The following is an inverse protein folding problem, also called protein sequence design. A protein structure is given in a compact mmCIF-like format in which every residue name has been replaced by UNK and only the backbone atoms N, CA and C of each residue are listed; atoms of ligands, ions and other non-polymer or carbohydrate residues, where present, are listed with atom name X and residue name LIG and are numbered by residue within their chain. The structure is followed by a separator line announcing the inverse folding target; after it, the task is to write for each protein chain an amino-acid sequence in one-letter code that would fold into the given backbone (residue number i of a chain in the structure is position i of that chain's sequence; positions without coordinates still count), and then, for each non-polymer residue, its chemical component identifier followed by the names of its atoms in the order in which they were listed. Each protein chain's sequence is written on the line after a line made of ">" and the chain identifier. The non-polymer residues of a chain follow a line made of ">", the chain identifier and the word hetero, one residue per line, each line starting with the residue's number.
data_IF_731132435526
#
_entry.id   IF_731132435526
#
_cell.length_a   1.000
_cell.length_b   1.000
_cell.length_c   1.000
_cell.angle_alpha   90.00
_cell.angle_beta   90.00
_cell.angle_gamma   90.00
#
_symmetry.space_group_name_H-M   'P 1'
#
loop_
_entity.id
_entity.type
_entity.pdbx_description
1 polymer ?
#
# COMPACT_ATOMS: atom_id res chain seq x y z
N UNK A 1 -17.21 0.93 -7.24
CA UNK A 1 -16.17 2.30 -7.86
C UNK A 1 -14.82 2.04 -7.48
N UNK A 2 -14.19 2.10 -8.02
CA UNK A 2 -12.59 1.90 -7.82
C UNK A 2 -12.48 3.22 -7.26
N UNK A 3 -11.86 3.34 -6.35
CA UNK A 3 -11.92 5.23 -5.88
C UNK A 3 -10.51 5.89 -6.32
N UNK A 4 -10.42 6.74 -6.75
CA UNK A 4 -9.59 7.31 -7.24
C UNK A 4 -8.54 7.46 -6.89
N UNK A 5 -7.77 7.19 -5.54
CA UNK A 5 -6.58 7.19 -5.00
C UNK A 5 -5.83 5.26 -5.18
N UNK A 6 -7.21 4.53 -5.51
CA UNK A 6 -6.42 3.12 -6.15
C UNK A 6 -6.09 3.30 -7.03
N UNK A 7 -6.45 3.91 -8.52
CA UNK A 7 -6.06 4.55 -9.77
C UNK A 7 -5.14 4.97 -9.53
N UNK A 8 -4.73 5.85 -8.84
CA UNK A 8 -3.21 6.95 -8.18
C UNK A 8 -2.40 5.41 -8.14
N UNK A 9 -2.41 4.52 -7.43
CA UNK A 9 -1.54 3.97 -6.30
C UNK A 9 -1.40 2.79 -7.93
N UNK A 10 -2.02 2.31 -8.47
CA UNK A 10 -1.56 1.40 -9.22
C UNK A 10 -0.62 1.90 -10.38
N UNK A 11 -0.91 3.24 -11.16
CA UNK A 11 -0.76 3.82 -12.03
C UNK A 11 1.21 4.44 -11.51
N UNK A 12 1.44 4.49 -10.21
CA UNK A 12 2.86 4.93 -9.28
C UNK A 12 3.30 3.74 -9.31
N UNK A 13 2.52 2.69 -9.18
CA UNK A 13 3.32 1.80 -8.87
C UNK A 13 3.76 0.91 -10.53
N UNK A 14 3.30 0.84 -11.37
CA UNK A 14 3.93 0.98 -12.89
C UNK A 14 5.17 2.02 -13.35
N UNK A 15 4.67 2.84 -12.74
CA UNK A 15 5.82 3.99 -12.81
C UNK A 15 7.17 4.12 -12.44
N UNK A 16 7.10 3.02 -10.63
CA UNK A 16 8.14 2.17 -10.27
C UNK A 16 8.78 1.29 -10.80
N UNK A 17 7.80 0.34 -11.33
CA UNK A 17 8.02 -0.50 -12.08
C UNK A 17 7.81 -2.06 -11.35
N UNK A 18 7.15 -1.30 -10.61
CA UNK A 18 6.29 -2.75 -9.64
C UNK A 18 5.28 -3.55 -11.06
N UNK A 19 5.14 -5.02 -10.79
CA UNK A 19 4.27 -5.43 -11.23
C UNK A 19 2.93 -5.34 -10.42
N UNK A 20 1.66 -5.53 -11.28
CA UNK A 20 0.70 -5.49 -10.15
C UNK A 20 -0.47 -6.45 -10.52
N UNK A 21 -0.77 -7.26 -9.36
CA UNK A 21 -1.31 -8.65 -9.82
C UNK A 21 -2.75 -8.25 -8.70
N UNK A 22 -3.66 -8.84 -9.53
CA UNK A 22 -4.93 -9.18 -8.42
C UNK A 22 -5.59 -10.07 -7.80
N UNK A 23 -5.27 -10.86 -7.01
CA UNK A 23 -6.00 -11.68 -6.66
C UNK A 23 -7.26 -12.17 -6.18
N UNK A 24 -7.56 -13.40 -6.66
CA UNK A 24 -9.08 -14.05 -6.71
C UNK A 24 -9.83 -13.72 -5.25
N UNK A 25 -9.18 -13.15 -3.90
CA UNK A 25 -9.39 -12.31 -2.90
C UNK A 25 -9.67 -11.15 -2.86
N UNK A 26 -9.09 -10.46 -4.21
CA UNK A 26 -8.87 -9.16 -3.80
C UNK A 26 -8.26 -8.56 -3.51
N UNK A 27 -6.76 -9.05 -3.10
CA UNK A 27 -6.15 -8.20 -2.83
C UNK A 27 -5.23 -7.79 -3.92
N UNK A 28 -3.97 -7.04 -4.02
CA UNK A 28 -3.46 -6.64 -4.79
C UNK A 28 -2.01 -6.37 -4.29
N UNK A 29 -1.31 -7.41 -5.21
CA UNK A 29 0.05 -7.64 -5.04
C UNK A 29 0.56 -6.33 -5.87
N UNK A 30 1.67 -5.75 -4.73
CA UNK A 30 2.68 -5.22 -6.13
C UNK A 30 4.12 -5.58 -5.45
N UNK A 31 4.51 -5.89 -6.56
CA UNK A 31 6.04 -6.82 -6.59
C UNK A 31 7.41 -6.14 -7.44
N UNK A 32 8.41 -6.21 -7.00
CA UNK A 32 9.43 -5.41 -7.76
C UNK A 32 10.67 -6.53 -7.24
N UNK A 33 10.89 -7.53 -8.08
CA UNK A 33 12.63 -8.03 -7.27
C UNK A 33 12.16 -8.90 -6.27
N UNK A 34 12.35 -8.36 -5.15
CA UNK A 34 12.96 -8.34 -3.46
C UNK A 34 11.28 -8.12 -3.05
N UNK A 35 11.48 -6.88 -3.22
CA UNK A 35 10.61 -6.30 -2.40
C UNK A 35 9.07 -6.32 -3.01
N UNK A 36 7.70 -7.66 -1.97
CA UNK A 36 6.42 -7.42 -2.30
C UNK A 36 5.49 -6.73 -1.17
N UNK A 37 4.85 -5.84 -1.37
CA UNK A 37 4.03 -5.68 -1.03
C UNK A 37 2.18 -5.42 -1.30
N UNK A 38 1.79 -6.36 -0.27
CA UNK A 38 0.25 -6.76 -0.03
C UNK A 38 -0.38 -6.05 0.16
N UNK A 39 -1.50 -5.44 -0.31
CA UNK A 39 -2.37 -3.78 -0.26
C UNK A 39 -3.68 -4.65 -0.72
N UNK A 40 -4.57 -4.26 0.61
CA UNK A 40 -6.51 -5.01 0.33
C UNK A 40 -6.64 -3.25 0.57
N UNK A 41 -8.16 -3.30 0.04
CA UNK A 41 -9.57 -2.53 0.36
C UNK A 41 -10.32 -3.14 1.41
N UNK A 42 -10.01 -2.17 2.52
CA UNK A 42 -11.11 -2.77 3.99
C UNK A 42 -12.06 -2.21 3.94
N UNK A 43 -13.34 -2.12 3.71
CA UNK A 43 -14.48 -1.31 4.76
C UNK A 43 -13.61 0.59 3.78
N UNK A 44 -13.48 1.48 3.95
CA UNK A 44 -13.17 2.68 3.66
C UNK A 44 -11.76 3.10 3.90
N UNK A 45 -11.10 1.92 4.67
CA UNK A 45 -9.63 2.32 4.40
C UNK A 45 -8.91 0.94 3.86
N UNK A 46 -7.28 1.28 3.80
CA UNK A 46 -6.70 0.14 3.39
C UNK A 46 -5.23 -0.06 4.00
N UNK A 47 -5.38 -1.76 3.97
CA UNK A 47 -4.52 -2.11 4.81
C UNK A 47 -3.27 -2.46 3.80
N UNK A 48 -1.82 -2.45 4.16
CA UNK A 48 -0.50 -2.25 3.67
C UNK A 48 0.25 -3.33 4.27
N UNK A 49 0.71 -4.47 3.67
CA UNK A 49 1.63 -5.25 4.41
C UNK A 49 3.34 -5.07 3.38
N UNK A 50 4.13 -5.18 3.99
CA UNK A 50 5.69 -5.03 3.73
C UNK A 50 5.91 -6.43 4.22
N UNK A 51 6.01 -7.92 2.91
CA UNK A 51 6.06 -9.02 2.68
C UNK A 51 7.52 -9.34 3.98
N UNK A 52 8.23 -8.33 3.16
CA UNK A 52 9.85 -8.70 3.48
C UNK A 52 10.31 -8.70 5.09
N UNK A 53 9.48 -7.85 5.84
CA UNK A 53 9.85 -7.71 7.02
C UNK A 53 8.60 -7.49 7.95
N UNK A 54 7.63 -8.11 6.90
CA UNK A 54 6.39 -8.01 8.35
C UNK A 54 5.74 -6.39 8.85
N UNK A 55 6.20 -5.53 8.26
CA UNK A 55 5.22 -4.56 8.65
C UNK A 55 3.69 -4.41 8.42
N UNK A 56 2.87 -3.98 8.68
CA UNK A 56 1.92 -3.57 8.60
C UNK A 56 1.19 -2.16 8.67
N UNK A 57 -0.10 -1.90 7.89
CA UNK A 57 -0.54 -0.64 8.13
C UNK A 57 -2.20 -0.32 7.78
N UNK A 58 -2.78 0.08 8.87
CA UNK A 58 -4.20 0.67 8.12
C UNK A 58 -3.94 2.21 7.66
N UNK A 59 -4.11 2.39 6.54
CA UNK A 59 -4.92 3.63 5.45
C UNK A 59 -6.09 4.31 5.54
N UNK A 60 -6.57 5.37 5.71
CA UNK A 60 -7.50 5.63 5.59
C UNK A 60 -7.68 6.63 4.43
N UNK A 61 -6.86 7.82 4.23
CA UNK A 61 -6.75 8.49 3.18
C UNK A 61 -5.13 7.96 2.54
N UNK A 62 -5.59 7.47 0.94
CA UNK A 62 -4.83 7.90 -0.06
C UNK A 62 -4.90 8.86 -0.68
N UNK A 63 -3.85 9.94 -0.25
CA UNK A 63 -3.11 10.72 -1.07
C UNK A 63 -2.41 10.47 -1.74
N UNK A 64 -1.53 11.16 -2.67
CA UNK A 64 -0.04 11.27 -3.19
C UNK A 64 1.21 10.76 -2.35
N UNK A 65 0.92 11.71 -1.43
CA UNK A 65 2.36 11.88 -0.53
C UNK A 65 2.42 10.17 0.43
N UNK A 66 1.04 9.54 0.70
CA UNK A 66 0.62 8.49 1.53
C UNK A 66 1.41 7.31 0.09
N UNK A 67 0.99 7.54 -0.62
CA UNK A 67 1.35 6.37 -2.17
C UNK A 67 2.85 6.75 -2.10
N UNK A 68 3.59 7.50 -2.38
CA UNK A 68 5.12 7.63 -2.45
C UNK A 68 5.78 7.12 -1.06
N UNK A 69 5.04 6.99 0.06
CA UNK A 69 5.40 7.00 1.26
C UNK A 69 5.41 5.18 0.93
N UNK A 70 4.40 4.39 1.03
CA UNK A 70 3.89 2.80 0.67
C UNK A 70 5.40 2.60 0.08
N UNK A 71 5.43 2.94 -1.51
CA UNK A 71 6.37 2.27 -2.21
C UNK A 71 7.97 2.39 -2.22
N UNK A 72 7.96 3.64 -0.98
CA UNK A 72 9.64 4.00 -0.50
C UNK A 72 9.61 2.76 0.81
N UNK A 73 8.97 2.52 1.33
CA UNK A 73 8.69 2.06 2.90
C UNK A 73 8.99 2.60 3.65
N UNK A 74 8.58 3.85 3.37
CA UNK A 74 8.70 5.11 4.78
C UNK A 74 7.74 5.84 5.61
N UNK A 75 6.48 4.24 5.27
CA UNK A 75 5.22 5.07 6.05
C UNK A 75 5.39 5.67 7.54
N UNK A 76 6.84 4.79 8.24
CA UNK A 76 7.09 5.29 9.60
C UNK A 76 7.62 6.75 9.51
N UNK A 77 7.80 7.68 8.58
CA UNK A 77 8.19 8.97 8.61
C UNK A 77 7.24 9.76 8.44
N UNK A 78 6.10 9.51 8.24
CA UNK A 78 4.98 10.40 8.07
C UNK A 78 4.69 10.36 9.58
N UNK A 79 4.24 12.05 9.36
CA UNK A 79 3.23 12.51 10.74
C UNK A 79 1.83 12.61 10.27
N UNK A 80 1.09 11.65 10.30
CA UNK A 80 0.06 11.46 9.64
C UNK A 80 -1.17 10.68 10.80
N UNK A 81 -2.00 11.24 10.91
CA UNK A 81 -3.07 10.25 11.60
C UNK A 81 -4.20 9.44 10.47
N UNK A 82 -4.09 9.39 9.35
CA UNK A 82 -4.17 8.53 8.33
C UNK A 82 -3.31 7.43 8.39
N UNK A 83 -2.74 7.39 8.73
CA UNK A 83 -1.46 6.11 8.73
C UNK A 83 -1.42 5.19 10.62
N UNK A 84 -1.77 4.15 10.53
CA UNK A 84 -1.98 3.70 12.00
C UNK A 84 -1.11 2.30 11.37
N UNK A 85 0.44 2.15 12.32
CA UNK A 85 1.02 0.86 12.23
C UNK A 85 0.01 -0.37 12.91
N UNK A 86 0.39 -1.30 12.36
CA UNK A 86 -0.58 -2.12 13.41
C UNK A 86 1.08 -3.09 14.12
N UNK A 87 0.71 -2.85 15.47
CA UNK A 87 1.75 -3.99 16.21
C UNK A 87 1.64 -5.22 15.37
N UNK A 88 3.15 -5.54 15.52
CA UNK A 88 3.47 -7.16 15.53
C UNK A 88 3.70 -7.51 16.44
N UNK A 89 2.89 -8.65 16.93
CA UNK A 89 3.53 -9.38 18.24
C UNK A 89 5.36 -10.32 17.89
#
# INVERSE_FOLDING_TARGET
>A
MEGWGLKLLIKKAEQKGFKVEKLPSGAIIFSKRKAEIQFFAILDAYYVKYLADGRAYVIYKLDEEIIDAIFEERLDELESDDVIKIPSD
#
